data_IF_541287378768
#
_entry.id   IF_541287378768
#
_cell.length_a   1.000
_cell.length_b   1.000
_cell.length_c   1.000
_cell.angle_alpha   90.00
_cell.angle_beta   90.00
_cell.angle_gamma   90.00
#
_symmetry.space_group_name_H-M   'P 1'
#
loop_
_entity.id
_entity.type
_entity.pdbx_description
1 polymer ?
#
# COMPACT_ATOMS: atom_id res chain seq x y z
N UNK A 1 2.58 -10.53 -21.38
CA UNK A 1 3.77 -9.47 -20.90
C UNK A 1 2.14 -8.78 -19.55
N UNK A 2 2.66 -8.31 -18.48
CA UNK A 2 2.00 -7.63 -16.94
C UNK A 2 1.65 -6.40 -17.04
N UNK A 3 0.91 -6.50 -16.64
CA UNK A 3 1.16 -4.99 -16.90
C UNK A 3 0.09 -4.70 -15.39
N UNK A 4 0.27 -3.70 -14.32
CA UNK A 4 -0.69 -3.01 -13.52
C UNK A 4 -1.81 -2.32 -13.92
N UNK A 5 -3.19 -2.73 -13.22
CA UNK A 5 -4.37 -1.78 -13.88
C UNK A 5 -4.65 -1.39 -12.44
N UNK A 6 -5.92 -0.99 -12.44
CA UNK A 6 -6.80 0.14 -11.38
C UNK A 6 -6.51 0.64 -10.93
N UNK A 7 -6.28 1.71 -11.06
CA UNK A 7 -5.45 3.04 -10.00
C UNK A 7 -6.36 3.80 -9.56
N UNK A 8 -7.67 3.54 -9.25
CA UNK A 8 -8.69 4.40 -8.43
C UNK A 8 -8.26 4.70 -7.49
N UNK A 9 -7.52 4.19 -6.35
CA UNK A 9 -7.13 4.61 -4.51
C UNK A 9 -5.24 4.96 -4.69
N UNK A 10 -4.89 5.12 -6.38
CA UNK A 10 -3.58 5.69 -6.20
C UNK A 10 -3.62 6.87 -5.84
N UNK A 11 -2.29 7.19 -4.88
CA UNK A 11 -2.14 8.66 -4.70
C UNK A 11 -0.53 8.80 -5.38
N UNK A 12 -0.41 9.94 -5.70
CA UNK A 12 0.87 10.37 -5.85
C UNK A 12 2.23 11.03 -4.36
N UNK A 13 3.17 9.79 -3.81
CA UNK A 13 3.74 10.34 -2.92
C UNK A 13 4.99 11.26 -3.47
N UNK A 14 5.46 11.82 -2.40
CA UNK A 14 6.81 12.91 -2.56
C UNK A 14 8.21 11.81 -2.33
N UNK A 15 7.73 10.79 -2.09
CA UNK A 15 8.59 9.79 -1.64
C UNK A 15 8.59 9.10 -0.64
N UNK A 16 9.35 8.04 -0.71
CA UNK A 16 9.85 6.90 0.31
C UNK A 16 9.34 7.41 2.09
N UNK A 17 9.70 8.32 2.53
CA UNK A 17 9.16 8.78 3.60
C UNK A 17 8.07 9.80 4.18
N UNK A 18 7.79 10.02 2.98
CA UNK A 18 6.21 10.71 3.16
C UNK A 18 5.23 9.78 3.30
N UNK A 19 4.34 9.87 4.60
CA UNK A 19 3.58 9.22 5.39
C UNK A 19 1.99 9.92 5.28
N UNK A 20 1.56 8.13 4.28
CA UNK A 20 -0.24 9.01 4.17
C UNK A 20 -1.09 8.41 5.49
N UNK A 21 -2.10 9.03 5.78
CA UNK A 21 -2.81 8.42 6.61
C UNK A 21 -4.39 7.90 6.03
N UNK A 22 -4.70 6.81 6.90
CA UNK A 22 -5.82 6.02 6.26
C UNK A 22 -5.53 4.52 6.18
N UNK A 23 -6.84 3.83 5.97
CA UNK A 23 -6.79 2.12 5.89
C UNK A 23 -7.35 2.34 4.02
N UNK A 24 -6.10 1.73 3.52
CA UNK A 24 -6.72 1.88 1.82
C UNK A 24 -5.95 0.24 1.67
N UNK A 25 -6.72 -0.78 1.19
CA UNK A 25 -6.15 -1.47 -0.17
C UNK A 25 -7.50 -3.10 0.34
N UNK A 26 -6.75 -3.98 -0.35
CA UNK A 26 -7.61 -5.38 -0.19
C UNK A 26 -7.39 -6.70 1.03
N UNK A 27 -8.54 -6.73 1.89
CA UNK A 27 -8.08 -7.77 3.18
C UNK A 27 -7.54 -8.66 2.04
N UNK A 28 -6.47 -9.03 3.70
CA UNK A 28 -5.46 -10.41 3.18
C UNK A 28 -4.32 -9.32 2.42
N UNK A 29 -4.39 -8.85 1.59
CA UNK A 29 -2.80 -7.53 0.81
C UNK A 29 -2.43 -6.73 1.34
N UNK A 30 -3.07 -6.13 2.20
CA UNK A 30 -3.26 -4.87 3.05
C UNK A 30 -1.72 -5.30 3.90
N UNK A 31 -0.67 -4.40 4.41
CA UNK A 31 0.14 -4.51 5.13
C UNK A 31 -0.10 -4.21 6.45
N UNK A 32 0.57 -5.01 7.25
CA UNK A 32 -0.06 -4.31 9.00
C UNK A 32 0.22 -2.94 9.36
N UNK A 33 1.18 -2.18 9.00
CA UNK A 33 1.29 -0.97 9.40
C UNK A 33 0.54 0.14 8.56
N UNK A 34 -0.69 -0.15 7.57
CA UNK A 34 -2.12 -0.21 7.13
C UNK A 34 -3.36 -0.15 8.08
N UNK A 35 -3.24 -1.16 8.73
CA UNK A 35 -3.93 -2.19 9.51
C UNK A 35 -4.03 -1.45 11.41
N UNK A 36 -2.77 -1.09 11.23
CA UNK A 36 -2.27 -0.30 12.69
C UNK A 36 -2.87 1.02 12.74
N UNK A 37 -3.44 1.29 14.16
CA UNK A 37 -4.43 2.28 14.42
C UNK A 37 -4.01 3.35 14.62
N UNK A 38 -3.06 3.92 14.27
CA UNK A 38 -2.57 5.17 13.95
C UNK A 38 -2.77 5.53 12.41
N UNK A 39 -2.74 4.28 11.34
CA UNK A 39 -2.98 4.32 10.34
C UNK A 39 -2.06 4.99 9.41
N UNK A 40 -0.88 5.37 9.92
CA UNK A 40 0.24 6.67 9.31
C UNK A 40 1.61 5.58 9.04
N UNK A 41 1.44 5.34 7.94
CA UNK A 41 2.39 4.86 6.79
C UNK A 41 3.00 5.11 5.36
N UNK A 42 4.36 4.56 5.04
CA UNK A 42 4.82 4.51 3.78
C UNK A 42 3.79 4.19 2.88
N UNK A 43 3.16 4.52 2.23
CA UNK A 43 2.57 3.75 0.48
C UNK A 43 3.19 2.85 -0.07
N UNK A 44 4.99 3.57 -0.03
CA UNK A 44 5.70 2.94 -0.99
C UNK A 44 6.44 1.30 -0.30
N UNK A 45 6.20 1.30 0.98
CA UNK A 45 6.32 0.03 1.41
C UNK A 45 5.41 -1.02 1.42
N UNK A 46 4.03 -0.41 1.85
CA UNK A 46 2.62 -1.23 1.76
C UNK A 46 2.80 -1.60 0.48
N UNK A 47 3.08 -0.87 -0.79
CA UNK A 47 2.75 -1.68 -1.82
C UNK A 47 3.61 -3.01 -2.06
N UNK A 48 4.85 -2.72 -1.63
CA UNK A 48 5.84 -3.98 -1.95
C UNK A 48 5.59 -5.23 -0.50
N UNK A 49 4.76 -4.69 0.24
CA UNK A 49 4.07 -5.78 1.12
C UNK A 49 3.19 -6.24 0.06
N UNK A 50 2.04 -6.08 -0.23
CA UNK A 50 0.91 -6.17 -0.91
C UNK A 50 1.67 -7.11 -2.44
N UNK A 51 2.62 -6.77 -2.89
CA UNK A 51 3.47 -7.12 -4.16
C UNK A 51 3.56 -8.64 -3.73
N UNK A 52 4.64 -8.62 -2.22
CA UNK A 52 4.89 -9.80 -1.89
C UNK A 52 3.92 -10.63 -1.40
N UNK A 53 2.37 -10.43 -1.22
CA UNK A 53 1.11 -11.17 -0.96
C UNK A 53 0.83 -11.70 -2.44
N UNK A 54 1.06 -11.07 -3.32
CA UNK A 54 0.25 -11.72 -4.82
C UNK A 54 1.56 -12.77 -5.15
N UNK A 55 2.82 -13.26 -4.57
CA UNK A 55 3.78 -14.65 -4.66
C UNK A 55 3.32 -15.77 -3.62
N UNK A 56 2.12 -15.43 -2.80
CA UNK A 56 1.97 -16.56 -2.01
C UNK A 56 0.69 -17.71 -3.01
#
# INVERSE_FOLDING_TARGET
RLSTIDFNRSLRVKGVRHKFRGIVGTTGYIAPEVAAADGLYSAVRADLWSCGKTLE
#
